data_IF_371649714398
#
_entry.id   IF_371649714398
#
_cell.length_a   1.000
_cell.length_b   1.000
_cell.length_c   1.000
_cell.angle_alpha   90.00
_cell.angle_beta   90.00
_cell.angle_gamma   90.00
#
_symmetry.space_group_name_H-M   'P 1'
#
loop_
_entity.id
_entity.type
_entity.pdbx_description
1 polymer ?
#
# COMPACT_ATOMS: atom_id res chain seq x y z
N UNK A 1 -6.96 -14.78 -38.48
CA UNK A 1 -6.83 -13.74 -38.09
C UNK A 1 -6.08 -13.10 -37.93
N UNK A 2 -4.94 -11.79 -38.54
CA UNK A 2 -3.67 -11.43 -38.62
C UNK A 2 -3.49 -10.23 -37.69
N UNK A 3 -4.94 -9.83 -36.63
CA UNK A 3 -4.39 -9.01 -35.86
C UNK A 3 -5.48 -9.85 -34.40
N UNK A 4 -5.24 -9.96 -33.26
CA UNK A 4 -6.33 -10.76 -32.32
C UNK A 4 -7.23 -9.87 -31.67
N UNK A 5 -7.07 -8.41 -31.97
CA UNK A 5 -7.88 -7.22 -31.65
C UNK A 5 -7.28 -6.16 -32.54
N UNK A 6 -8.18 -4.81 -32.11
CA UNK A 6 -8.30 -3.81 -32.68
C UNK A 6 -9.60 -2.79 -33.49
N UNK A 7 -9.52 -1.50 -33.73
CA UNK A 7 -10.66 -0.76 -34.01
C UNK A 7 -10.89 -1.10 -35.95
N UNK A 8 -9.75 -1.20 -36.54
CA UNK A 8 -9.57 -1.70 -37.95
C UNK A 8 -9.90 -3.11 -37.72
N UNK A 9 -9.49 -4.31 -36.69
CA UNK A 9 -9.58 -5.61 -37.23
C UNK A 9 -8.01 -5.87 -37.87
N UNK A 10 -7.90 -7.09 -37.57
CA UNK A 10 -6.90 -7.66 -38.75
C UNK A 10 -7.60 -8.29 -39.98
N UNK A 11 -6.73 -8.90 -40.57
CA UNK A 11 -7.24 -9.39 -42.42
C UNK A 11 -6.82 -11.32 -42.15
N UNK A 12 -8.09 -12.04 -42.72
CA UNK A 12 -7.76 -13.48 -42.81
C UNK A 12 -7.93 -13.76 -44.16
N UNK A 13 -7.26 -14.84 -45.18
CA UNK A 13 -7.20 -15.10 -46.06
C UNK A 13 -8.51 -16.30 -46.23
N UNK A 14 -9.41 -16.23 -46.67
CA UNK A 14 -10.23 -17.38 -47.20
C UNK A 14 -9.94 -18.15 -48.52
N UNK A 15 -9.69 -19.51 -48.62
CA UNK A 15 -9.19 -19.83 -49.71
C UNK A 15 -10.51 -21.40 -50.02
N UNK A 16 -10.46 -21.58 -51.23
CA UNK A 16 -11.59 -22.75 -51.66
C UNK A 16 -11.13 -22.77 -52.89
N UNK A 17 -11.11 -24.60 -53.06
CA UNK A 17 -10.67 -25.37 -53.82
C UNK A 17 -12.50 -25.63 -55.07
N UNK A 18 -12.00 -25.67 -56.16
CA UNK A 18 -12.59 -26.32 -57.42
C UNK A 18 -12.77 -27.65 -57.15
N UNK A 19 -13.90 -28.17 -56.87
CA UNK A 19 -14.07 -29.88 -56.99
C UNK A 19 -14.49 -30.40 -58.06
N UNK A 20 -15.23 -29.66 -58.69
CA UNK A 20 -15.97 -30.10 -59.87
C UNK A 20 -15.78 -28.60 -60.86
N UNK A 21 -15.33 -29.38 -62.05
CA UNK A 21 -15.37 -28.32 -63.26
C UNK A 21 -16.16 -28.31 -64.11
N UNK A 22 -16.23 -26.72 -64.62
CA UNK A 22 -17.85 -26.30 -65.25
C UNK A 22 -18.11 -27.34 -66.22
N UNK A 23 -18.91 -27.93 -67.20
CA UNK A 23 -19.09 -28.57 -67.92
C UNK A 23 -18.65 -27.70 -69.47
N UNK A 24 -17.80 -28.04 -69.99
CA UNK A 24 -17.78 -27.47 -71.27
C UNK A 24 -18.53 -26.83 -72.46
N UNK A 25 -18.91 -25.30 -72.51
CA UNK A 25 -19.89 -24.61 -73.32
C UNK A 25 -21.46 -24.84 -72.59
N UNK A 26 -21.54 -25.44 -70.96
CA UNK A 26 -22.88 -25.12 -70.83
C UNK A 26 -22.34 -24.55 -69.25
N UNK A 27 -21.71 -24.46 -68.81
CA UNK A 27 -21.27 -23.94 -67.33
C UNK A 27 -20.87 -22.59 -66.83
N UNK A 28 -21.20 -22.29 -65.56
CA UNK A 28 -21.04 -20.86 -65.32
C UNK A 28 -19.40 -21.05 -64.80
N UNK A 29 -18.43 -20.26 -64.96
CA UNK A 29 -17.25 -20.22 -64.49
C UNK A 29 -17.60 -20.02 -62.69
N UNK A 30 -16.14 -20.49 -62.29
CA UNK A 30 -16.81 -20.72 -60.63
C UNK A 30 -16.27 -19.26 -60.15
N UNK A 31 -16.84 -18.92 -59.03
CA UNK A 31 -16.40 -17.26 -58.54
C UNK A 31 -15.22 -17.32 -58.32
N UNK A 32 -14.23 -15.97 -57.41
CA UNK A 32 -13.02 -16.62 -57.02
C UNK A 32 -12.74 -17.11 -55.58
N UNK A 33 -11.53 -17.89 -55.79
CA UNK A 33 -11.72 -18.53 -55.18
C UNK A 33 -10.70 -18.29 -53.55
N UNK A 34 -10.69 -17.18 -54.08
CA UNK A 34 -9.85 -16.30 -52.79
C UNK A 34 -9.97 -15.17 -52.24
N UNK A 35 -10.73 -15.05 -51.04
CA UNK A 35 -11.36 -13.98 -50.35
C UNK A 35 -10.47 -13.34 -49.20
N UNK A 36 -10.25 -12.13 -49.25
CA UNK A 36 -10.13 -11.37 -47.69
C UNK A 36 -11.12 -10.68 -46.99
N UNK A 37 -11.21 -11.18 -45.74
CA UNK A 37 -12.12 -10.40 -44.60
C UNK A 37 -11.44 -9.84 -43.59
N UNK A 38 -12.18 -9.34 -43.08
CA UNK A 38 -11.77 -8.20 -41.83
C UNK A 38 -12.47 -9.37 -40.38
N UNK A 39 -11.25 -9.23 -39.40
CA UNK A 39 -11.61 -9.53 -38.18
C UNK A 39 -11.36 -9.74 -37.06
N UNK A 40 -11.78 -9.48 -35.69
CA UNK A 40 -11.20 -9.43 -34.62
C UNK A 40 -11.58 -7.48 -34.74
N UNK A 41 -12.62 -6.94 -34.71
CA UNK A 41 -12.73 -5.74 -34.84
C UNK A 41 -13.43 -4.98 -33.42
N UNK A 42 -13.29 -5.89 -32.19
CA UNK A 42 -13.59 -4.89 -31.00
C UNK A 42 -12.23 -4.94 -30.40
N UNK A 43 -12.62 -4.13 -29.46
CA UNK A 43 -11.38 -3.24 -28.76
C UNK A 43 -10.47 -4.18 -28.18
N UNK A 44 -9.13 -3.69 -28.26
CA UNK A 44 -8.24 -4.13 -27.43
C UNK A 44 -7.91 -4.08 -25.96
N UNK A 45 -7.53 -4.95 -25.12
CA UNK A 45 -7.37 -4.67 -23.96
C UNK A 45 -6.36 -3.38 -23.54
N UNK A 46 -6.57 -2.54 -22.30
CA UNK A 46 -6.17 -1.61 -22.42
C UNK A 46 -5.96 -1.86 -21.07
N UNK A 47 -4.28 -1.73 -20.40
CA UNK A 47 -3.94 -1.59 -19.33
C UNK A 47 -4.17 -0.70 -18.60
N UNK A 48 -4.04 -0.49 -17.21
CA UNK A 48 -4.05 0.38 -16.40
C UNK A 48 -2.06 1.35 -16.40
N UNK A 49 -2.45 2.23 -16.74
CA UNK A 49 -0.75 3.23 -15.82
C UNK A 49 -0.88 3.71 -14.98
N UNK A 50 -0.21 3.46 -14.58
CA UNK A 50 0.17 4.05 -12.84
C UNK A 50 1.47 4.96 -12.90
N UNK A 51 0.73 6.06 -12.01
CA UNK A 51 1.89 7.37 -12.04
C UNK A 51 3.14 6.92 -11.12
N UNK A 52 3.98 7.67 -10.65
CA UNK A 52 5.29 7.49 -10.21
C UNK A 52 4.66 7.65 -8.48
N UNK A 53 4.97 7.12 -7.40
CA UNK A 53 4.91 6.71 -6.26
C UNK A 53 5.24 8.72 -5.87
N UNK A 54 4.71 9.38 -4.91
CA UNK A 54 4.53 10.70 -3.78
C UNK A 54 6.15 9.85 -3.16
N UNK A 55 6.43 11.32 -2.91
CA UNK A 55 7.99 10.91 -1.59
C UNK A 55 6.78 10.25 -0.26
N UNK A 56 7.47 9.77 0.61
CA UNK A 56 6.69 9.51 1.89
C UNK A 56 6.21 10.53 3.10
N UNK A 57 4.93 10.25 3.68
CA UNK A 57 4.38 11.40 4.56
C UNK A 57 5.50 11.37 5.95
N UNK A 58 5.38 12.57 6.73
CA UNK A 58 6.08 12.18 7.69
C UNK A 58 5.28 11.25 8.72
N UNK A 59 5.77 10.80 9.74
CA UNK A 59 5.23 9.67 10.86
C UNK A 59 4.33 10.29 11.21
N UNK A 60 3.53 9.23 11.48
CA UNK A 60 1.68 10.02 11.80
C UNK A 60 2.11 10.37 13.40
N UNK A 61 3.17 9.89 14.11
CA UNK A 61 3.11 9.90 15.69
C UNK A 61 4.49 10.83 15.37
N UNK A 62 4.10 11.80 16.69
CA UNK A 62 5.36 12.31 16.81
C UNK A 62 6.83 11.93 17.67
N UNK A 63 6.45 10.98 18.88
CA UNK A 63 6.88 10.09 19.08
C UNK A 63 6.87 8.28 19.55
N UNK A 64 7.62 7.57 19.83
CA UNK A 64 6.77 5.72 19.58
C UNK A 64 6.65 5.65 18.34
N UNK A 65 6.04 4.69 17.82
CA UNK A 65 5.70 4.19 16.58
C UNK A 65 4.97 4.82 15.87
N UNK A 66 4.64 5.32 14.79
CA UNK A 66 3.94 5.47 13.86
C UNK A 66 3.37 5.04 12.39
N UNK A 67 2.84 5.43 11.31
CA UNK A 67 2.94 5.33 9.94
C UNK A 67 3.56 6.14 9.21
N UNK A 68 4.06 5.93 7.89
CA UNK A 68 4.25 6.68 6.68
C UNK A 68 3.52 6.16 5.26
N UNK A 69 2.75 7.34 4.59
CA UNK A 69 2.31 6.40 3.58
C UNK A 69 2.78 7.48 2.12
N UNK A 70 3.12 6.46 1.54
CA UNK A 70 3.05 7.40 -0.23
C UNK A 70 1.52 7.07 -0.91
N UNK A 71 1.76 7.47 -2.05
CA UNK A 71 0.62 7.62 -2.89
C UNK A 71 1.04 7.73 -4.41
N UNK A 72 0.05 7.59 -5.19
CA UNK A 72 0.46 7.36 -6.95
C UNK A 72 -0.77 7.42 -7.20
N UNK A 73 -0.95 8.38 -8.33
CA UNK A 73 -2.23 9.18 -9.24
C UNK A 73 -2.22 8.00 -10.39
N UNK A 74 -3.40 7.09 -11.25
CA UNK A 74 -3.88 6.40 -12.04
C UNK A 74 -4.29 7.75 -13.20
N UNK A 75 -2.54 7.03 -14.26
CA UNK A 75 -2.13 8.06 -15.22
C UNK A 75 -3.82 7.19 -16.01
N UNK A 76 -3.82 6.48 -16.46
CA UNK A 76 -4.97 5.74 -17.31
C UNK A 76 -5.57 4.47 -16.83
N UNK A 77 -7.09 4.60 -16.64
CA UNK A 77 -7.56 3.53 -15.98
C UNK A 77 -7.67 2.30 -16.78
N UNK A 78 -8.08 0.46 -16.44
CA UNK A 78 -7.77 0.47 -17.38
C UNK A 78 -9.09 -0.16 -18.25
N UNK A 79 -9.25 -0.79 -19.39
CA UNK A 79 -10.42 -0.63 -20.39
C UNK A 79 -10.38 -2.02 -20.83
N UNK A 80 -11.50 -2.43 -20.96
CA UNK A 80 -12.12 -3.95 -22.60
C UNK A 80 -11.03 -5.05 -21.76
N UNK A 81 -11.26 -5.94 -20.64
CA UNK A 81 -10.45 -6.58 -19.47
C UNK A 81 -9.01 -6.43 -19.49
N UNK A 82 -8.59 -5.20 -19.71
CA UNK A 82 -7.10 -5.07 -19.45
C UNK A 82 -6.66 -4.59 -17.94
N UNK A 83 -5.30 -5.10 -17.73
CA UNK A 83 -4.72 -5.31 -16.45
C UNK A 83 -5.33 -4.54 -15.47
N UNK A 84 -5.54 -4.44 -14.25
CA UNK A 84 -6.13 -3.90 -13.19
C UNK A 84 -4.98 -2.67 -12.51
N UNK A 85 -5.47 -1.76 -11.83
CA UNK A 85 -4.27 -1.33 -11.32
C UNK A 85 -3.50 -1.82 -9.94
N UNK A 86 -2.87 -1.75 -9.84
CA UNK A 86 -2.22 -2.24 -7.97
C UNK A 86 -2.50 -0.92 -6.98
N UNK A 87 -2.45 -0.73 -5.72
CA UNK A 87 -3.36 -0.03 -4.88
C UNK A 87 -2.43 1.72 -4.96
N UNK A 88 -3.58 2.72 -4.89
CA UNK A 88 -3.13 3.84 -5.22
C UNK A 88 -1.67 4.63 -4.00
N UNK A 89 -2.31 3.29 -2.48
CA UNK A 89 -1.07 4.31 -1.00
C UNK A 89 -0.57 2.75 -0.87
N UNK A 90 0.18 2.98 -0.31
CA UNK A 90 1.48 1.52 0.51
C UNK A 90 1.64 2.79 1.99
N UNK A 91 1.48 1.68 3.36
CA UNK A 91 1.97 2.30 4.19
C UNK A 91 3.16 1.50 4.68
N UNK A 92 4.15 1.90 5.43
CA UNK A 92 4.98 1.66 5.69
C UNK A 92 5.48 2.23 7.29
N UNK A 93 5.99 1.36 8.33
CA UNK A 93 5.80 1.68 9.69
C UNK A 93 6.96 2.36 9.96
N UNK A 94 7.06 3.67 10.73
CA UNK A 94 8.11 4.73 11.56
C UNK A 94 7.94 4.47 12.63
N UNK A 95 9.60 4.62 13.25
CA UNK A 95 10.14 4.59 14.91
C UNK A 95 10.66 5.68 14.82
N UNK A 96 9.88 6.61 15.92
CA UNK A 96 10.56 7.88 16.46
C UNK A 96 11.08 7.86 17.84
N UNK A 97 11.63 8.86 18.46
CA UNK A 97 12.28 8.40 19.68
C UNK A 97 11.11 7.92 20.97
N UNK A 98 10.85 7.65 21.94
CA UNK A 98 10.19 7.31 22.85
C UNK A 98 9.50 8.52 23.59
N UNK A 99 7.85 8.11 23.78
CA UNK A 99 7.28 9.43 23.98
C UNK A 99 7.89 9.83 25.57
N UNK A 100 8.01 11.01 25.56
CA UNK A 100 8.40 11.47 27.17
C UNK A 100 7.55 10.80 28.20
N UNK A 101 7.23 10.55 29.21
CA UNK A 101 6.60 10.32 30.53
C UNK A 101 7.56 10.00 31.34
N UNK A 102 6.66 10.87 32.51
CA UNK A 102 7.20 10.60 34.25
C UNK A 102 7.52 9.36 34.09
N UNK A 103 7.99 9.31 35.65
CA UNK A 103 7.43 7.86 36.24
C UNK A 103 6.77 7.74 37.29
N UNK A 104 6.02 6.22 37.62
CA UNK A 104 5.34 6.35 38.63
C UNK A 104 5.85 6.36 39.99
N UNK A 105 5.37 6.32 40.47
CA UNK A 105 6.04 6.34 41.73
C UNK A 105 4.62 5.56 42.92
N UNK A 106 5.04 4.57 43.79
CA UNK A 106 4.22 4.40 45.04
C UNK A 106 3.81 5.60 45.75
N UNK A 107 2.94 5.07 46.34
CA UNK A 107 2.52 5.97 47.71
C UNK A 107 3.88 6.21 48.63
N UNK A 108 3.73 7.13 49.37
CA UNK A 108 4.89 7.10 50.41
C UNK A 108 4.68 6.19 51.24
N UNK A 109 5.65 5.53 52.20
CA UNK A 109 5.80 4.84 53.29
C UNK A 109 5.43 6.07 54.73
N UNK A 110 4.76 5.59 55.70
CA UNK A 110 4.60 6.81 56.99
C UNK A 110 6.49 7.14 57.29
N UNK A 111 6.31 7.77 57.82
CA UNK A 111 7.68 8.33 58.54
C UNK A 111 7.92 7.78 59.24
N UNK A 112 8.97 7.28 59.36
CA UNK A 112 9.61 6.61 60.44
C UNK A 112 9.95 7.43 61.98
N UNK A 113 10.19 7.10 63.21
CA UNK A 113 10.24 7.56 64.47
C UNK A 113 11.25 8.82 63.89
N UNK A 114 11.36 10.25 64.64
CA UNK A 114 12.27 10.76 64.65
C UNK A 114 13.64 9.95 65.33
N UNK A 115 14.73 10.10 65.31
CA UNK A 115 16.07 9.75 65.01
C UNK A 115 16.47 10.38 66.85
N UNK A 116 16.50 10.70 67.67
CA UNK A 116 16.48 11.58 68.88
C UNK A 116 15.04 12.14 69.48
N UNK A 117 15.37 11.82 70.72
CA UNK A 117 14.01 11.77 71.73
C UNK A 117 13.52 13.88 71.75
N UNK A 118 14.44 14.54 71.65
CA UNK A 118 14.64 16.07 71.96
C UNK A 118 16.13 16.56 71.19
N UNK A 119 16.11 18.13 70.92
CA UNK A 119 17.16 18.83 70.34
C UNK A 119 16.95 19.08 68.82
N UNK A 120 16.10 18.64 67.93
CA UNK A 120 15.99 18.85 66.70
C UNK A 120 16.42 17.68 65.44
N UNK A 121 15.53 16.90 66.20
CA UNK A 121 15.77 15.24 65.12
C UNK A 121 15.63 15.44 63.73
N UNK A 122 15.81 14.16 63.03
CA UNK A 122 15.34 14.14 61.48
C UNK A 122 14.19 12.23 61.82
N UNK A 123 13.27 12.38 60.40
CA UNK A 123 12.81 11.67 60.54
C UNK A 123 12.10 11.50 58.87
N UNK A 124 12.66 10.35 58.01
CA UNK A 124 12.64 9.95 56.94
C UNK A 124 11.21 9.11 56.76
N UNK A 125 10.96 9.36 55.34
CA UNK A 125 9.87 8.86 54.15
C UNK A 125 10.45 8.07 53.00
N UNK A 126 9.95 6.99 52.38
CA UNK A 126 10.81 6.72 51.10
C UNK A 126 9.38 6.44 50.57
N UNK A 127 9.49 6.42 49.12
CA UNK A 127 8.51 5.51 47.87
C UNK A 127 9.16 4.48 46.94
N UNK A 128 8.97 3.91 46.30
CA UNK A 128 9.57 3.44 45.08
C UNK A 128 9.21 3.33 43.76
N UNK A 129 9.55 3.35 42.53
CA UNK A 129 9.75 3.86 41.37
C UNK A 129 8.76 2.62 40.86
N UNK A 130 7.41 2.60 40.59
CA UNK A 130 6.37 1.80 39.87
C UNK A 130 6.63 1.58 38.48
N UNK A 131 7.23 2.39 38.18
CA UNK A 131 7.33 2.79 36.25
C UNK A 131 8.25 3.63 36.43
N UNK A 132 9.78 3.26 35.26
CA UNK A 132 10.75 3.73 34.89
C UNK A 132 9.97 5.13 33.90
N UNK A 133 10.64 6.22 34.11
CA UNK A 133 10.34 7.25 33.07
C UNK A 133 10.90 7.18 31.54
N UNK A 134 10.28 7.55 29.85
CA UNK A 134 10.97 7.40 29.19
C UNK A 134 11.00 8.62 28.37
N UNK A 135 11.91 8.66 27.33
CA UNK A 135 12.36 9.87 26.80
C UNK A 135 12.73 10.82 27.97
N UNK A 136 12.05 12.19 27.81
CA UNK A 136 12.86 13.05 28.53
C UNK A 136 12.04 13.24 30.06
N UNK A 137 11.29 12.37 30.29
CA UNK A 137 10.27 12.38 31.52
C UNK A 137 11.62 12.35 33.01
N UNK A 138 10.87 12.91 34.10
CA UNK A 138 11.56 13.21 35.23
C UNK A 138 11.15 11.85 36.48
N UNK A 139 12.02 11.63 36.78
CA UNK A 139 11.78 11.29 38.48
C UNK A 139 12.15 11.93 39.42
N UNK A 140 10.96 12.64 40.11
CA UNK A 140 11.57 13.40 42.00
C UNK A 140 12.45 12.22 42.72
N UNK A 141 12.77 12.45 43.44
CA UNK A 141 13.65 11.80 44.66
C UNK A 141 12.61 10.95 45.33
N UNK A 142 13.34 9.61 45.64
CA UNK A 142 12.74 8.56 46.51
C UNK A 142 12.15 8.40 47.66
N UNK A 143 13.35 9.48 48.47
CA UNK A 143 13.36 9.49 49.97
C UNK A 143 13.02 11.15 50.32
N UNK A 144 12.53 11.29 51.23
CA UNK A 144 12.59 12.49 52.07
C UNK A 144 12.73 12.94 53.19
N UNK A 145 13.19 13.72 54.28
CA UNK A 145 14.12 13.78 55.25
C UNK A 145 13.23 14.95 55.81
#
# INVERSE_FOLDING_TARGET
CSKECGPQGGLQNLTRQVITQPTPGYGTPCPALEAEMVCNKHPCPIDCQEGSWSEFTRCSAECGNGDQYKFRDIIREPRYNGRPCDARMVVKQCQRDPCDKDCVLSEWTEYNACDVACGGGFHERRRNVLEPPTGQGYCPPAEDV
#
